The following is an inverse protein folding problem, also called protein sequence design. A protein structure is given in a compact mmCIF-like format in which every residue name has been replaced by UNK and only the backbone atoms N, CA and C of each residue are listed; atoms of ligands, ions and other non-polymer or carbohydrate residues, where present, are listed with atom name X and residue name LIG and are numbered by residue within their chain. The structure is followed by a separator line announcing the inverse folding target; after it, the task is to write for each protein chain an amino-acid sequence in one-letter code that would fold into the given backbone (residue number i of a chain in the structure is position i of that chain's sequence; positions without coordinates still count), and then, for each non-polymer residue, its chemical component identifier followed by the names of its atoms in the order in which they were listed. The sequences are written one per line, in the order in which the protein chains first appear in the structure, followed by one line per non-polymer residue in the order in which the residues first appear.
data_IF_271003779434
#
_entry.id   IF_271003779434
#
_cell.length_a   1.000
_cell.length_b   1.000
_cell.length_c   1.000
_cell.angle_alpha   90.00
_cell.angle_beta   90.00
_cell.angle_gamma   90.00
#
_symmetry.space_group_name_H-M   'P 1'
#
loop_
_entity.id
_entity.type
_entity.pdbx_description
1 polymer ?
#
# COMPACT_ATOMS: atom_id res chain seq x y z
N UNK A 1 -7.24 6.18 -11.93
CA UNK A 1 -8.48 5.95 -10.93
C UNK A 1 -7.35 5.01 -9.62
N UNK A 2 -7.43 5.79 -8.34
CA UNK A 2 -6.77 5.82 -7.71
C UNK A 2 -6.39 4.66 -6.84
N UNK A 3 -5.88 3.25 -6.49
CA UNK A 3 -5.32 2.32 -5.68
C UNK A 3 -6.31 2.28 -4.69
N UNK A 4 -7.04 1.85 -4.45
CA UNK A 4 -7.65 1.61 -2.82
C UNK A 4 -7.46 0.43 -2.71
N UNK A 5 -6.56 -0.01 -1.53
CA UNK A 5 -5.76 -0.98 -0.47
C UNK A 5 -6.44 -0.75 0.55
N UNK A 6 -6.83 -1.96 0.68
CA UNK A 6 -7.56 -2.53 2.27
C UNK A 6 -6.66 -3.70 2.91
N UNK A 7 -6.46 -3.15 3.98
CA UNK A 7 -5.72 -4.32 4.78
C UNK A 7 -6.36 -4.75 5.82
N UNK A 8 -6.97 -6.17 5.83
CA UNK A 8 -7.28 -6.81 7.12
C UNK A 8 -6.09 -7.44 7.59
N UNK A 9 -6.77 -7.14 9.00
CA UNK A 9 -5.81 -7.54 10.56
C UNK A 9 -6.39 -8.03 11.46
N UNK A 10 -6.24 -8.66 12.44
CA UNK A 10 -6.71 -9.18 13.10
C UNK A 10 -6.31 -7.74 14.29
N UNK A 11 -7.73 -8.22 15.52
CA UNK A 11 -7.74 -7.22 16.88
C UNK A 11 -6.31 -7.64 17.47
N UNK A 12 -5.93 -8.72 17.91
CA UNK A 12 -4.68 -9.53 18.40
C UNK A 12 -3.57 -9.02 18.43
N UNK A 13 -2.77 -8.68 16.88
CA UNK A 13 -1.77 -8.45 16.58
C UNK A 13 -1.35 -8.95 15.59
N UNK A 14 -0.53 -9.08 14.84
CA UNK A 14 0.26 -10.10 14.20
C UNK A 14 2.18 -9.10 13.74
N UNK A 15 3.14 -10.05 13.96
CA UNK A 15 4.20 -9.42 13.11
C UNK A 15 4.17 -8.80 11.69
N UNK A 16 3.02 -10.07 11.33
CA UNK A 16 3.38 -9.50 9.59
C UNK A 16 2.36 -8.58 9.38
N UNK A 17 1.35 -8.42 10.00
CA UNK A 17 0.51 -7.16 10.08
C UNK A 17 0.91 -6.02 10.28
N UNK A 18 1.71 -5.79 11.13
CA UNK A 18 2.17 -4.78 11.80
C UNK A 18 3.44 -4.11 10.83
N UNK A 19 4.13 -5.16 10.50
CA UNK A 19 4.90 -5.15 9.34
C UNK A 19 4.45 -4.39 7.53
N UNK A 20 3.31 -5.01 7.91
CA UNK A 20 2.76 -4.57 6.46
C UNK A 20 2.10 -3.02 6.27
N UNK A 21 1.76 -3.02 7.64
CA UNK A 21 1.05 -1.74 7.52
C UNK A 21 2.06 -0.61 7.78
N UNK A 22 3.09 -0.93 8.31
CA UNK A 22 4.22 0.14 8.84
C UNK A 22 5.21 0.49 6.91
N UNK A 23 4.84 -0.49 6.23
CA UNK A 23 5.64 -0.46 4.78
C UNK A 23 4.19 0.40 4.02
N UNK A 24 2.94 0.07 4.50
CA UNK A 24 1.84 0.75 3.46
C UNK A 24 2.38 2.46 3.87
N UNK A 25 2.60 2.60 4.83
CA UNK A 25 2.59 3.66 5.59
C UNK A 25 3.73 4.72 5.13
N UNK A 26 5.29 3.52 5.39
CA UNK A 26 6.63 4.38 4.76
C UNK A 26 6.21 4.67 3.50
N UNK A 27 5.53 4.30 2.53
CA UNK A 27 5.51 3.89 0.57
C UNK A 27 4.57 5.33 0.76
N UNK A 28 3.86 5.89 1.71
CA UNK A 28 2.84 6.82 1.42
C UNK A 28 1.71 6.66 0.86
N UNK A 29 1.39 5.40 0.60
CA UNK A 29 0.33 5.33 -0.27
C UNK A 29 -1.08 5.09 0.81
N UNK A 30 -2.17 5.75 0.20
CA UNK A 30 -3.33 5.35 1.18
C UNK A 30 -3.87 4.32 0.59
N UNK A 31 -4.48 3.91 2.33
CA UNK A 31 -4.87 2.73 2.89
C UNK A 31 -5.86 2.55 3.61
N UNK A 32 -6.84 1.67 3.99
CA UNK A 32 -8.03 1.31 4.61
C UNK A 32 -7.32 0.22 5.69
N UNK A 33 -7.57 0.13 6.66
CA UNK A 33 -7.20 -0.69 8.17
C UNK A 33 -8.48 -1.50 8.78
N UNK A 34 -8.87 -2.36 7.90
CA UNK A 34 -10.04 -3.44 8.39
C UNK A 34 -9.72 -4.33 9.70
N UNK A 35 -9.97 -4.32 10.87
CA UNK A 35 -9.90 -4.92 11.84
C UNK A 35 -10.90 -5.94 12.42
N UNK A 36 -10.60 -6.86 11.47
CA UNK A 36 -11.90 -8.68 11.78
C UNK A 36 -11.48 -9.20 13.00
N UNK A 37 -12.58 -9.96 13.54
CA UNK A 37 -12.11 -10.60 15.17
C UNK A 37 -11.71 -12.50 14.73
N UNK A 38 -12.75 -12.76 13.25
CA UNK A 38 -12.67 -14.11 12.81
C UNK A 38 -11.69 -14.27 11.28
N UNK A 39 -10.66 -15.00 11.12
CA UNK A 39 -10.16 -14.85 9.68
C UNK A 39 -11.39 -14.79 8.73
N UNK A 40 -12.14 -16.07 9.04
CA UNK A 40 -13.39 -15.94 8.26
C UNK A 40 -14.14 -15.14 7.78
N UNK A 41 -14.12 -13.61 8.38
CA UNK A 41 -14.55 -12.54 8.29
C UNK A 41 -13.78 -11.66 7.14
N UNK A 42 -12.78 -11.95 6.57
CA UNK A 42 -12.22 -11.65 5.48
C UNK A 42 -12.25 -12.43 4.50
N UNK A 43 -11.87 -11.26 3.59
CA UNK A 43 -11.73 -11.85 1.53
C UNK A 43 -11.64 -12.67 1.09
N UNK A 44 -10.79 -13.54 2.31
CA UNK A 44 -9.98 -14.49 1.82
C UNK A 44 -9.79 -15.66 2.76
N UNK A 45 -10.44 -15.67 3.70
CA UNK A 45 -10.64 -16.42 4.56
C UNK A 45 -9.32 -16.70 5.66
N UNK A 46 -8.27 -15.48 5.60
CA UNK A 46 -6.59 -15.86 6.16
C UNK A 46 -6.98 -14.46 6.69
N UNK A 47 -5.84 -13.75 7.19
CA UNK A 47 -4.82 -12.93 7.94
C UNK A 47 -3.63 -12.75 7.99
N UNK A 48 -2.89 -12.00 8.17
CA UNK A 48 -3.31 -10.72 7.04
C UNK A 48 -3.76 -10.70 5.74
N UNK A 49 -4.68 -9.84 5.27
CA UNK A 49 -4.61 -9.79 4.10
C UNK A 49 -4.74 -8.59 3.69
N UNK A 50 -4.20 -8.18 1.95
CA UNK A 50 -4.22 -6.85 1.43
C UNK A 50 -5.29 -7.59 -0.04
N UNK A 51 -6.58 -6.06 0.09
CA UNK A 51 -7.41 -6.01 -0.96
C UNK A 51 -7.10 -5.28 -2.15
N UNK A 52 -6.92 -5.14 -3.18
CA UNK A 52 -6.80 -4.25 -4.30
C UNK A 52 -7.36 -3.78 -5.60
N UNK A 53 -8.28 -3.44 -5.28
CA UNK A 53 -9.82 -3.63 -6.01
C UNK A 53 -10.53 -4.78 -6.14
N UNK A 54 -10.34 -5.69 -7.20
CA UNK A 54 -10.40 -7.08 -7.16
C UNK A 54 -9.02 -8.26 -6.75
N UNK A 55 -8.18 -7.68 -6.50
CA UNK A 55 -6.85 -8.68 -6.14
C UNK A 55 -7.19 -9.01 -4.46
N UNK A 56 -6.85 -10.26 -4.33
CA UNK A 56 -6.53 -10.43 -2.79
C UNK A 56 -5.34 -10.90 -2.76
N UNK A 57 -4.61 -10.58 -2.02
CA UNK A 57 -3.10 -10.59 -1.80
C UNK A 57 -2.78 -11.28 -0.30
N UNK A 58 -3.04 -13.13 -0.42
CA UNK A 58 -2.87 -13.93 1.17
C UNK A 58 -1.58 -13.13 1.48
N UNK A 59 -1.51 -13.53 2.87
CA UNK A 59 -0.20 -13.13 3.71
C UNK A 59 1.48 -13.91 3.08
N UNK A 60 1.14 -15.10 2.74
CA UNK A 60 2.93 -15.95 2.16
C UNK A 60 3.07 -14.80 0.78
N UNK A 61 1.88 -14.07 0.22
CA UNK A 61 2.46 -12.58 -0.93
C UNK A 61 2.56 -11.68 -0.73
N UNK A 62 2.47 -11.18 0.42
CA UNK A 62 2.54 -9.84 0.86
C UNK A 62 4.17 -9.47 0.73
N UNK A 63 5.05 -10.09 1.56
CA UNK A 63 6.37 -9.20 0.49
C UNK A 63 7.14 -8.71 -0.49
N UNK A 64 6.21 -9.93 -1.57
CA UNK A 64 6.51 -9.72 -2.56
C UNK A 64 5.41 -8.55 -3.51
N UNK A 65 4.37 -8.43 -2.71
CA UNK A 65 3.29 -7.23 -3.04
C UNK A 65 4.01 -5.98 -2.83
N UNK A 66 4.67 -6.07 -1.41
CA UNK A 66 5.25 -4.33 -1.04
C UNK A 66 6.32 -4.29 -1.86
N UNK A 67 7.50 -4.88 -2.24
CA UNK A 67 8.18 -5.11 -3.14
C UNK A 67 7.63 -4.46 -4.61
N UNK A 68 7.12 -5.33 -5.28
CA UNK A 68 6.12 -4.45 -6.21
C UNK A 68 5.63 -3.12 -6.06
N UNK A 69 5.12 -2.72 -5.20
CA UNK A 69 4.13 -1.51 -4.77
C UNK A 69 5.31 -0.47 -4.40
N UNK A 70 6.94 -1.01 -3.98
CA UNK A 70 8.13 0.30 -3.61
C UNK A 70 8.69 0.19 -4.85
N UNK A 71 8.44 -0.49 -6.04
CA UNK A 71 9.59 -0.65 -7.20
C UNK A 71 8.47 0.92 -8.47
N UNK A 72 6.94 0.63 -7.96
CA UNK A 72 6.15 1.00 -8.44
C UNK A 72 5.97 2.59 -8.29
N UNK A 73 5.98 2.71 -6.59
CA UNK A 73 6.40 4.31 -6.20
C UNK A 73 7.61 5.10 -6.80
N UNK A 74 8.25 3.91 -6.38
CA UNK A 74 9.84 4.72 -6.87
C UNK A 74 9.95 5.46 -8.52
N UNK A 75 9.27 4.01 -8.90
CA UNK A 75 9.40 4.55 -10.49
C UNK A 75 8.05 6.05 -10.56
N UNK A 76 7.35 6.15 -10.07
CA UNK A 76 5.98 7.63 -9.99
C UNK A 76 6.73 8.72 -9.52
N UNK A 77 8.25 8.83 -8.42
CA UNK A 77 8.79 9.63 -8.13
C UNK A 77 9.41 10.33 -9.32
N UNK A 78 10.22 9.13 -10.05
CA UNK A 78 11.02 9.83 -10.85
C UNK A 78 10.09 10.60 -12.28
N UNK A 79 8.95 10.25 -12.71
CA UNK A 79 8.21 10.93 -13.01
C UNK A 79 7.58 12.51 -12.61
N UNK A 80 7.88 12.69 -11.28
CA UNK A 80 7.87 13.96 -10.65
C UNK A 80 8.75 14.97 -10.68
N UNK A 81 9.96 14.35 -10.69
CA UNK A 81 11.46 15.09 -10.59
C UNK A 81 11.41 15.91 -11.79
N UNK A 82 10.64 15.62 -13.23
CA UNK A 82 10.33 16.57 -14.34
C UNK A 82 9.78 18.02 -14.42
N UNK A 83 9.19 18.29 -13.43
CA UNK A 83 8.48 19.51 -12.95
C UNK A 83 9.52 20.70 -12.85
N UNK A 84 9.52 20.93 -13.81
CA UNK A 84 10.31 22.39 -13.93
C UNK A 84 9.62 23.33 -13.16
N UNK A 85 10.65 23.91 -12.26
CA UNK A 85 10.18 24.83 -10.85
C UNK A 85 10.53 26.06 -11.86
N UNK A 86 9.00 26.79 -12.21
CA UNK A 86 9.38 28.72 -12.61
C UNK A 86 9.74 29.33 -11.55
N UNK A 87 10.72 29.86 -11.64
CA UNK A 87 11.57 31.13 -10.58
C UNK A 87 10.86 31.82 -10.74
N UNK A 88 10.27 32.50 -9.68
CA UNK A 88 9.22 34.33 -9.53
C UNK A 88 9.12 35.40 -10.54
N UNK A 89 10.35 34.73 -11.24
CA UNK A 89 10.51 35.86 -12.54
C UNK A 89 10.23 35.24 -13.89
N UNK A 90 9.24 34.38 -14.04
CA UNK A 90 8.80 33.51 -15.05
C UNK A 90 9.92 33.29 -16.00
N UNK A 91 11.18 33.15 -15.93
CA UNK A 91 11.76 32.21 -16.57
C UNK A 91 11.54 30.70 -16.29
N UNK A 92 10.94 30.22 -17.53
CA UNK A 92 11.19 28.78 -17.92
C UNK A 92 12.17 28.26 -18.00
N UNK A 93 12.53 26.51 -17.87
CA UNK A 93 13.26 25.97 -18.19
C UNK A 93 13.97 26.33 -19.46
#
# INVERSE_FOLDING_TARGET
MGRVIELYRSASGSDLADRTEAALRDLVVRHTVHVVADPADSPAGELPVIREGSRLVPPAELPGYLDELSRFMADWSRFQSDACYVADDGSVC
#
